data_IF_156749931791
#
_entry.id   IF_156749931791
#
_cell.length_a   1.000
_cell.length_b   1.000
_cell.length_c   1.000
_cell.angle_alpha   90.00
_cell.angle_beta   90.00
_cell.angle_gamma   90.00
#
_symmetry.space_group_name_H-M   'P 1'
#
loop_
_entity.id
_entity.type
_entity.pdbx_description
1 polymer ?
#
# COMPACT_ATOMS: atom_id res chain seq x y z
N UNK A 1 -2.87 10.26 19.66
CA UNK A 1 -3.58 9.25 18.59
C UNK A 1 -2.40 8.52 17.64
N UNK A 2 -2.32 7.09 17.47
CA UNK A 2 -2.10 6.41 16.52
C UNK A 2 -2.81 5.70 15.91
N UNK A 3 -2.78 6.03 14.63
CA UNK A 3 -3.49 5.61 13.19
C UNK A 3 -2.88 4.62 12.39
N UNK A 4 -3.12 3.41 11.80
CA UNK A 4 -2.97 2.29 10.86
C UNK A 4 -2.98 3.03 9.74
N UNK A 5 -2.64 2.23 8.90
CA UNK A 5 -2.10 2.25 7.37
C UNK A 5 -1.92 1.06 7.23
N UNK A 6 -2.67 0.54 6.00
CA UNK A 6 -2.56 -0.65 5.47
C UNK A 6 -1.88 -0.30 3.77
N UNK A 7 -1.08 -0.89 3.07
CA UNK A 7 -0.54 -0.90 1.62
C UNK A 7 -0.25 -2.33 1.16
N UNK A 8 -0.59 -1.88 -0.05
CA UNK A 8 -0.62 -3.47 -0.94
C UNK A 8 0.59 -3.02 -1.91
N UNK A 9 1.70 -4.18 -2.07
CA UNK A 9 2.80 -4.26 -3.05
C UNK A 9 2.10 -5.51 -3.81
N UNK A 10 1.08 -5.07 -5.19
CA UNK A 10 0.10 -6.19 -5.39
C UNK A 10 1.48 -6.40 -6.27
N UNK A 11 1.27 -7.99 -6.75
CA UNK A 11 2.20 -8.72 -7.71
C UNK A 11 1.70 -9.34 -8.46
N UNK A 12 2.41 -9.71 -9.57
CA UNK A 12 1.73 -10.59 -10.72
C UNK A 12 2.71 -11.36 -11.45
N UNK A 13 2.41 -12.60 -12.15
CA UNK A 13 3.43 -12.73 -13.59
C UNK A 13 2.81 -12.39 -14.30
N UNK A 14 3.39 -11.89 -15.85
CA UNK A 14 3.18 -11.51 -16.59
C UNK A 14 3.89 -11.89 -17.81
N UNK A 15 3.61 -12.96 -18.84
CA UNK A 15 4.82 -13.64 -19.65
C UNK A 15 5.89 -13.48 -18.97
N UNK A 16 6.35 -14.69 -18.04
CA UNK A 16 7.17 -15.12 -17.49
C UNK A 16 8.00 -13.68 -16.49
N UNK A 17 7.51 -12.43 -16.31
CA UNK A 17 7.96 -11.18 -15.92
C UNK A 17 7.30 -11.42 -15.00
N UNK A 18 7.74 -10.96 -13.84
CA UNK A 18 7.76 -10.30 -12.39
C UNK A 18 6.96 -8.42 -13.00
N UNK A 19 5.31 -8.48 -11.90
CA UNK A 19 5.35 -6.98 -12.25
C UNK A 19 4.63 -6.77 -10.50
N UNK A 20 4.42 -5.44 -11.18
CA UNK A 20 4.26 -4.49 -9.46
C UNK A 20 3.56 -3.45 -9.88
N UNK A 21 1.89 -3.55 -9.60
CA UNK A 21 1.19 -2.37 -9.46
C UNK A 21 1.62 -0.90 -8.52
N UNK A 22 1.54 -0.14 -8.89
CA UNK A 22 1.36 1.70 -8.53
C UNK A 22 0.55 2.61 -9.35
N UNK A 23 0.35 3.51 -8.36
CA UNK A 23 -0.76 4.42 -8.89
C UNK A 23 -0.03 6.04 -8.47
N UNK A 24 -0.23 6.84 -8.97
CA UNK A 24 -0.13 7.82 -8.98
C UNK A 24 -1.14 8.62 -7.88
N UNK A 25 -0.49 9.46 -6.48
CA UNK A 25 -1.55 9.84 -5.27
C UNK A 25 -2.08 11.14 -6.18
N UNK A 26 -3.62 11.67 -5.99
CA UNK A 26 -3.96 12.69 -6.78
C UNK A 26 -4.69 13.37 -5.67
N UNK A 27 -3.73 14.40 -5.40
CA UNK A 27 -4.62 15.08 -4.29
C UNK A 27 -4.82 16.97 -4.34
N UNK A 28 -5.68 17.31 -4.27
CA UNK A 28 -5.64 18.76 -4.36
C UNK A 28 -5.91 19.03 -5.93
N UNK A 29 -6.47 18.44 -6.76
CA UNK A 29 -6.49 18.42 -7.89
C UNK A 29 -5.20 18.10 -8.63
N UNK A 30 -4.43 17.65 -8.31
CA UNK A 30 -2.89 17.29 -9.42
C UNK A 30 -2.48 16.45 -8.84
N UNK A 31 -2.07 15.51 -9.93
CA UNK A 31 -1.13 14.18 -9.80
C UNK A 31 -0.19 14.95 -8.98
N UNK A 32 0.55 13.88 -7.74
CA UNK A 32 1.81 13.79 -6.66
C UNK A 32 2.77 12.87 -7.45
N UNK A 33 3.21 11.47 -6.46
CA UNK A 33 4.54 10.96 -6.54
C UNK A 33 3.57 9.63 -7.06
N UNK A 34 4.61 8.57 -7.49
CA UNK A 34 3.57 7.06 -7.42
C UNK A 34 3.98 6.42 -6.02
N UNK A 35 3.25 5.57 -5.48
CA UNK A 35 3.05 5.00 -4.70
C UNK A 35 2.41 3.66 -4.60
N UNK A 36 2.05 2.88 -3.20
CA UNK A 36 1.65 1.19 -3.53
C UNK A 36 0.57 1.78 -2.96
N UNK A 37 -0.77 1.51 -3.70
CA UNK A 37 -2.02 1.61 -3.05
C UNK A 37 -2.37 1.21 -1.51
N UNK A 38 -3.35 1.66 -0.83
CA UNK A 38 -3.58 1.57 0.92
C UNK A 38 -3.68 2.98 1.19
N UNK A 39 -4.63 2.88 2.16
CA UNK A 39 -4.15 4.35 3.23
C UNK A 39 -4.76 3.70 4.32
N UNK A 40 -5.58 4.97 5.47
CA UNK A 40 -6.01 4.68 7.32
C UNK A 40 -6.92 3.21 7.01
N UNK A 41 -6.87 3.14 8.41
CA UNK A 41 -7.89 2.43 9.35
C UNK A 41 -8.56 3.13 9.45
N UNK A 42 -10.41 2.58 9.33
CA UNK A 42 -11.48 3.19 9.53
C UNK A 42 -11.83 2.75 11.05
N UNK A 43 -12.87 3.46 11.76
CA UNK A 43 -12.83 2.95 13.17
C UNK A 43 -13.75 1.39 12.96
N UNK A 44 -12.70 0.53 14.15
CA UNK A 44 -13.29 -0.69 14.01
C UNK A 44 -12.62 -1.79 13.09
N UNK A 45 -12.31 -1.39 12.20
CA UNK A 45 -11.27 -2.39 10.83
C UNK A 45 -10.18 -2.57 11.63
N UNK A 46 -9.91 -4.10 11.03
CA UNK A 46 -8.59 -4.73 11.35
C UNK A 46 -7.81 -4.43 9.95
N UNK A 47 -6.57 -4.40 10.40
CA UNK A 47 -5.21 -3.78 9.25
C UNK A 47 -5.79 -5.03 7.90
N UNK A 48 -6.17 -6.30 7.92
CA UNK A 48 -6.26 -6.49 6.78
C UNK A 48 -7.75 -6.21 5.97
N UNK A 49 -8.81 -5.67 6.79
CA UNK A 49 -9.65 -5.12 5.93
C UNK A 49 -9.31 -4.09 5.64
N UNK A 50 -8.88 -3.00 6.49
CA UNK A 50 -8.11 -1.71 5.65
C UNK A 50 -7.47 -1.87 4.20
N UNK A 51 -6.66 -3.05 4.25
CA UNK A 51 -5.85 -3.25 3.39
C UNK A 51 -7.09 -3.80 1.97
N UNK A 52 -7.79 -4.53 1.93
CA UNK A 52 -8.67 -5.18 1.00
C UNK A 52 -9.61 -3.65 0.66
N UNK A 53 -10.33 -3.21 1.69
CA UNK A 53 -11.09 -1.87 1.08
C UNK A 53 -10.40 -1.01 0.71
N UNK A 54 -8.99 -0.48 0.84
CA UNK A 54 -8.04 0.48 0.34
C UNK A 54 -7.82 -0.19 -1.05
N UNK A 55 -7.62 -1.45 -1.58
CA UNK A 55 -7.40 -2.12 -2.39
C UNK A 55 -8.33 -1.95 -3.68
N UNK A 56 -9.53 -2.42 -3.14
CA UNK A 56 -10.53 -1.80 -4.00
C UNK A 56 -11.36 -0.32 -4.43
N UNK A 57 -10.75 0.61 -3.16
CA UNK A 57 -11.43 1.96 -3.36
C UNK A 57 -10.37 2.72 -4.41
N UNK A 58 -9.06 2.23 -4.33
CA UNK A 58 -7.96 2.91 -4.93
C UNK A 58 -7.65 2.32 -6.33
N UNK A 59 -7.85 0.83 -6.43
CA UNK A 59 -7.07 0.29 -7.76
C UNK A 59 -8.46 -1.00 -8.10
N UNK A 60 -9.63 -1.04 -7.84
CA UNK A 60 -11.20 -1.81 -7.75
C UNK A 60 -10.10 -2.76 -7.96
N UNK A 61 -9.32 -3.52 -7.51
CA UNK A 61 -8.69 -5.16 -7.17
C UNK A 61 -9.25 -6.03 -6.14
N UNK A 62 -9.26 -6.88 -6.66
CA UNK A 62 -9.64 -7.92 -4.87
C UNK A 62 -8.76 -8.60 -5.02
N UNK A 63 -7.92 -8.68 -3.24
CA UNK A 63 -7.00 -9.13 -2.82
C UNK A 63 -7.24 -10.37 -2.47
N UNK A 64 -6.31 -11.25 -3.14
CA UNK A 64 -6.67 -13.16 -2.85
C UNK A 64 -5.79 -13.52 -2.14
N UNK A 65 -4.71 -13.09 -1.91
CA UNK A 65 -3.79 -13.82 -1.35
C UNK A 65 -2.65 -12.63 -0.55
N UNK A 66 -2.72 -12.97 0.53
CA UNK A 66 -1.39 -11.86 1.48
C UNK A 66 -0.56 -12.70 2.05
N UNK A 67 0.65 -12.31 1.48
CA UNK A 67 2.30 -13.56 1.78
C UNK A 67 2.26 -13.06 3.47
N UNK A 68 2.91 -13.91 3.96
CA UNK A 68 3.34 -13.53 5.39
C UNK A 68 2.41 -13.59 6.36
N UNK A 69 1.22 -13.93 5.88
CA UNK A 69 -0.40 -14.05 6.56
C UNK A 69 -0.37 -15.49 7.26
N UNK A 70 -0.06 -15.81 8.31
CA UNK A 70 -0.43 -16.80 9.28
C UNK A 70 -1.74 -16.45 10.37
N UNK A 71 -2.62 -17.57 10.21
CA UNK A 71 -3.69 -17.67 11.09
C UNK A 71 -3.28 -18.66 12.54
N UNK A 72 -3.81 -17.90 13.56
CA UNK A 72 -3.59 -18.47 15.12
C UNK A 72 -4.41 -19.94 15.24
N UNK A 73 -4.35 -20.75 15.10
CA UNK A 73 -5.39 -22.23 15.06
C UNK A 73 -6.26 -21.99 16.76
N UNK A 74 -5.45 -21.47 17.58
CA UNK A 74 -6.68 -21.65 18.57
C UNK A 74 -7.01 -20.07 18.81
N UNK A 75 -7.21 -19.17 18.64
CA UNK A 75 -7.41 -17.90 18.49
C UNK A 75 -8.62 -17.13 17.95
N UNK A 76 -9.74 -17.54 17.07
CA UNK A 76 -10.34 -17.05 15.89
C UNK A 76 -10.04 -15.29 15.87
N UNK A 77 -9.71 -14.74 17.55
CA UNK A 77 -9.71 -13.13 17.14
C UNK A 77 -8.47 -12.31 17.10
N UNK A 78 -7.15 -13.19 16.98
CA UNK A 78 -5.89 -12.93 16.35
C UNK A 78 -5.42 -13.11 14.97
N UNK A 79 -4.74 -12.15 14.97
CA UNK A 79 -4.59 -12.44 12.84
C UNK A 79 -2.63 -12.12 13.44
N UNK A 80 -1.98 -12.89 12.62
CA UNK A 80 -0.43 -13.25 12.92
C UNK A 80 -0.13 -13.33 11.16
N UNK A 81 1.28 -12.02 11.04
CA UNK A 81 1.31 -12.01 9.64
C UNK A 81 2.89 -11.14 9.69
N UNK A 82 3.53 -11.58 8.79
CA UNK A 82 5.26 -11.00 8.51
C UNK A 82 5.06 -9.96 7.48
N UNK A 83 5.51 -8.65 7.80
CA UNK A 83 4.83 -7.56 7.15
C UNK A 83 6.08 -7.94 5.94
N UNK A 84 5.69 -7.24 4.97
CA UNK A 84 7.21 -7.15 3.88
C UNK A 84 7.91 -6.07 4.45
N UNK A 85 7.33 -4.38 4.79
CA UNK A 85 7.63 -3.33 5.78
C UNK A 85 6.84 -3.01 6.54
N UNK A 86 7.48 -2.25 7.60
CA UNK A 86 6.49 -1.57 8.15
C UNK A 86 7.41 0.34 8.44
N UNK A 87 6.62 1.05 8.84
CA UNK A 87 6.99 2.42 8.56
C UNK A 87 6.05 3.17 10.02
N UNK A 88 7.05 4.22 10.32
CA UNK A 88 6.58 4.88 11.41
C UNK A 88 6.68 6.75 11.08
N UNK A 89 5.46 7.50 10.76
CA UNK A 89 5.48 8.57 10.62
C UNK A 89 6.24 9.25 11.73
N UNK A 90 6.93 10.13 11.21
CA UNK A 90 7.42 11.00 12.15
C UNK A 90 7.16 12.21 12.57
N UNK A 91 6.39 12.95 11.69
CA UNK A 91 5.74 14.05 11.20
C UNK A 91 4.03 13.73 11.67
N UNK A 92 3.16 13.87 13.01
CA UNK A 92 1.57 13.95 13.18
C UNK A 92 1.47 15.12 11.93
N UNK A 93 0.40 14.09 11.40
CA UNK A 93 -0.28 15.00 10.42
C UNK A 93 -1.53 15.61 11.33
N UNK A 94 -2.22 16.80 11.14
CA UNK A 94 -3.57 17.62 11.35
C UNK A 94 -4.73 16.96 11.25
N UNK A 95 -5.73 16.60 11.34
CA UNK A 95 -6.83 15.92 10.69
C UNK A 95 -7.84 18.00 10.38
N UNK A 96 -8.04 17.49 8.83
CA UNK A 96 -8.86 18.76 8.48
C UNK A 96 -10.04 18.66 8.31
N UNK A 97 -10.82 17.36 8.90
CA UNK A 97 -12.53 17.39 8.62
C UNK A 97 -12.60 15.89 9.82
N UNK A 98 -13.94 15.68 9.92
CA UNK A 98 -14.24 14.75 10.53
C UNK A 98 -13.94 14.60 11.85
N UNK A 99 -14.50 13.65 12.81
CA UNK A 99 -14.50 13.53 14.23
C UNK A 99 -13.02 13.62 14.89
N UNK A 100 -11.69 13.73 14.24
CA UNK A 100 -10.72 14.49 14.99
C UNK A 100 -10.06 15.19 14.24
N UNK A 101 -11.14 15.63 13.41
CA UNK A 101 -10.70 17.60 13.39
C UNK A 101 -9.97 18.05 14.06
N UNK A 102 -8.47 19.34 13.93
CA UNK A 102 -7.96 19.69 14.25
C UNK A 102 -6.73 18.78 15.23
N UNK A 103 -7.09 17.88 15.40
CA UNK A 103 -6.30 16.68 16.47
C UNK A 103 -4.87 15.99 15.59
N UNK A 104 -3.66 16.08 16.42
CA UNK A 104 -2.23 15.35 15.91
C UNK A 104 -2.72 14.00 15.70
N UNK A 105 -2.55 13.66 14.72
CA UNK A 105 -2.18 11.94 14.39
C UNK A 105 -0.37 11.13 14.01
N UNK A 106 0.10 10.06 14.47
CA UNK A 106 0.84 9.53 14.01
C UNK A 106 0.46 8.45 13.76
N UNK A 107 1.25 8.04 12.17
CA UNK A 107 0.78 6.58 11.28
C UNK A 107 1.96 5.79 11.88
N UNK A 108 1.52 4.55 12.23
CA UNK A 108 1.76 3.10 11.90
C UNK A 108 1.19 2.78 10.48
N UNK A 109 2.58 1.94 9.25
CA UNK A 109 2.13 1.88 8.33
C UNK A 109 2.55 0.47 8.28
N UNK A 110 1.77 -0.78 7.89
CA UNK A 110 2.50 -1.97 7.36
C UNK A 110 2.08 -1.76 5.80
N UNK A 111 3.75 -2.71 5.02
CA UNK A 111 3.05 -3.08 3.67
C UNK A 111 3.08 -5.00 3.37
N UNK A 112 2.25 -5.35 2.90
CA UNK A 112 2.05 -6.21 2.60
C UNK A 112 2.13 -6.53 1.60
N UNK A 113 2.95 -7.86 1.01
CA UNK A 113 2.97 -8.52 -0.46
C UNK A 113 1.99 -9.23 -0.87
N UNK A 114 0.99 -8.69 -1.34
CA UNK A 114 -0.23 -8.93 -2.18
C UNK A 114 -0.25 -9.83 -3.92
N UNK A 115 -1.24 -10.74 -3.54
CA UNK A 115 -1.71 -10.97 -4.99
C UNK A 115 -3.88 -10.51 -5.52
N UNK A 116 -3.91 -10.13 -6.54
CA UNK A 116 -5.20 -9.53 -6.71
C UNK A 116 -5.90 -9.97 -8.30
N UNK A 117 -6.78 -10.02 -8.00
CA UNK A 117 -7.63 -10.27 -8.97
C UNK A 117 -8.48 -9.15 -9.87
N UNK A 118 -8.73 -9.26 -10.96
CA UNK A 118 -9.82 -7.95 -11.52
C UNK A 118 -8.89 -6.61 -12.31
N UNK A 119 -9.46 -6.10 -13.15
CA UNK A 119 -9.23 -5.29 -13.85
C UNK A 119 -9.00 -4.12 -13.34
N UNK A 120 -7.39 -3.17 -13.14
CA UNK A 120 -6.87 -2.26 -12.80
C UNK A 120 -8.22 -0.80 -13.13
N UNK A 121 -8.66 -0.11 -12.59
CA UNK A 121 -9.69 1.23 -12.59
C UNK A 121 -8.58 1.50 -13.49
N UNK A 122 -9.28 2.74 -14.24
CA UNK A 122 -8.16 4.17 -15.26
C UNK A 122 -8.05 5.15 -13.86
N UNK A 123 -8.66 5.05 -12.59
CA UNK A 123 -8.77 5.95 -12.04
C UNK A 123 -9.49 5.75 -10.76
N UNK A 124 -9.12 5.87 -9.62
CA UNK A 124 -9.72 5.37 -8.39
C UNK A 124 -10.29 6.24 -6.89
N UNK A 125 -10.29 6.39 -6.10
CA UNK A 125 -10.62 7.52 -4.95
C UNK A 125 -9.43 8.26 -5.05
N UNK A 126 -9.14 9.11 -5.39
CA UNK A 126 -7.39 9.93 -4.83
C UNK A 126 -6.01 9.07 -5.70
N UNK A 127 -6.79 8.60 -6.46
CA UNK A 127 -5.55 7.76 -7.61
C UNK A 127 -5.67 7.61 -9.01
N UNK A 128 -4.82 7.72 -9.71
CA UNK A 128 -4.70 8.09 -11.02
C UNK A 128 -3.48 7.44 -11.63
N UNK A 129 -3.45 7.48 -13.30
CA UNK A 129 -2.33 6.58 -13.53
C UNK A 129 -1.85 5.17 -12.67
N UNK A 130 -2.85 4.53 -12.70
CA UNK A 130 -2.77 3.23 -11.92
C UNK A 130 -2.01 1.84 -13.37
N UNK A 131 -1.13 1.43 -12.69
CA UNK A 131 0.06 0.77 -13.56
C UNK A 131 0.64 -0.10 -13.30
N UNK A 132 0.78 -1.78 -14.11
CA UNK A 132 1.77 -2.21 -13.77
C UNK A 132 3.19 -1.99 -14.18
N UNK A 133 3.90 -1.81 -13.15
CA UNK A 133 5.46 -1.79 -14.10
C UNK A 133 6.15 -3.18 -13.67
N UNK A 134 7.59 -3.08 -14.28
CA UNK A 134 8.66 -3.88 -14.29
C UNK A 134 9.48 -3.75 -12.74
N UNK A 135 10.10 -4.65 -12.08
CA UNK A 135 11.24 -4.22 -11.04
C UNK A 135 11.94 -3.43 -11.77
N UNK A 136 12.59 -3.00 -12.62
CA UNK A 136 13.47 -2.23 -13.57
C UNK A 136 12.85 -0.75 -13.55
N UNK A 137 11.45 -0.73 -13.80
CA UNK A 137 10.81 0.71 -14.13
C UNK A 137 10.57 1.00 -12.58
N UNK A 138 10.59 0.02 -11.75
CA UNK A 138 10.09 0.90 -9.90
C UNK A 138 11.42 1.53 -9.68
N UNK A 139 12.84 0.30 -10.07
CA UNK A 139 13.68 1.51 -9.60
C UNK A 139 14.31 2.26 -10.33
N UNK A 140 13.80 2.89 -11.53
CA UNK A 140 13.89 3.91 -12.17
C UNK A 140 12.87 4.98 -11.53
N UNK A 141 11.64 5.03 -10.82
CA UNK A 141 10.44 5.65 -10.20
C UNK A 141 11.53 5.55 -9.19
N UNK A 142 12.34 5.06 -8.19
CA UNK A 142 12.72 5.40 -6.82
C UNK A 142 13.80 6.09 -7.29
N UNK A 143 14.90 5.91 -7.89
CA UNK A 143 15.84 7.16 -8.55
C UNK A 143 15.54 8.54 -8.64
N UNK A 144 14.81 8.80 -9.61
CA UNK A 144 13.95 10.03 -9.70
C UNK A 144 13.25 10.97 -8.48
N UNK A 145 14.00 11.72 -8.16
CA UNK A 145 13.48 12.65 -6.95
C UNK A 145 12.11 12.99 -7.18
N UNK A 146 11.84 12.72 -5.87
CA UNK A 146 10.07 12.92 -5.81
C UNK A 146 9.16 12.64 -6.46
N UNK A 147 10.00 11.57 -7.04
CA UNK A 147 8.38 10.81 -8.51
C UNK A 147 8.27 9.38 -7.02
N UNK A 148 8.71 8.91 -6.43
CA UNK A 148 8.35 7.86 -5.93
C UNK A 148 8.01 8.28 -4.28
N UNK A 149 6.28 7.88 -3.57
CA UNK A 149 6.32 8.28 -2.08
C UNK A 149 7.71 8.07 -1.34
N UNK A 150 7.68 8.93 -0.17
CA UNK A 150 8.94 8.35 0.79
C UNK A 150 8.51 7.19 2.10
N UNK A 151 7.33 7.04 2.01
CA UNK A 151 6.73 6.15 3.07
C UNK A 151 6.19 4.54 2.35
N UNK A 152 6.61 4.62 1.16
CA UNK A 152 6.45 3.36 0.01
C UNK A 152 7.87 2.89 -0.19
N UNK A 153 9.14 4.39 -0.09
CA UNK A 153 10.75 3.41 -0.66
C UNK A 153 10.91 2.25 0.28
N UNK A 154 10.56 2.16 1.42
CA UNK A 154 11.53 1.25 1.92
C UNK A 154 11.01 -0.20 1.79
N UNK A 155 9.22 -0.10 1.61
CA UNK A 155 8.85 -1.59 0.82
C UNK A 155 9.34 -1.75 -0.53
N UNK A 156 9.55 -0.50 -1.55
CA UNK A 156 9.75 -0.74 -2.65
C UNK A 156 11.09 -1.36 -2.83
N UNK A 157 11.65 -1.25 -2.08
CA UNK A 157 13.46 -1.34 -1.75
C UNK A 157 13.43 -3.25 -1.45
N UNK A 158 12.79 -3.10 -0.64
CA UNK A 158 12.66 -4.63 0.05
C UNK A 158 12.21 -5.70 -0.96
N UNK A 159 11.22 -4.84 -1.38
CA UNK A 159 10.54 -6.14 -2.95
C UNK A 159 11.42 -6.44 -3.53
N UNK A 160 12.27 -5.19 -4.05
CA UNK A 160 13.66 -5.28 -5.18
C UNK A 160 14.63 -5.75 -4.71
N UNK A 161 15.04 -5.85 -3.11
CA UNK A 161 15.91 -6.93 -3.04
C UNK A 161 15.35 -8.32 -2.96
N UNK A 162 14.67 -9.25 -2.84
CA UNK A 162 13.59 -9.89 -2.72
C UNK A 162 13.68 -10.64 -4.04
N UNK A 163 13.47 -9.83 -5.74
CA UNK A 163 13.33 -10.17 -6.79
C UNK A 163 14.63 -10.44 -7.06
N UNK A 164 15.82 -10.02 -6.83
CA UNK A 164 16.83 -9.66 -7.33
C UNK A 164 17.47 -10.85 -6.81
N UNK A 165 17.34 -11.90 -5.80
CA UNK A 165 17.76 -12.79 -5.12
C UNK A 165 17.41 -14.27 -5.82
N UNK A 166 15.99 -14.18 -6.61
CA UNK A 166 15.86 -15.30 -7.25
C UNK A 166 16.77 -15.38 -8.47
#
# INVERSE_FOLDING_TARGET
MIFYNARAVIVKKENGKEMVLVQRCFRDGVPKCFEFPGGCSEWGESIIDTLKREVMEEVGLTVTKIYGMEKYKDKDDVETFTPLSVYFGKQGWVFSSGEFEGQRGKSVGVHFKCEAEGEPLESGDKSTEIQWVTPERLQELLDEPDMFSDINRGAAETYLAEVNQK
#
